data_IF_743344615552
#
_entry.id   IF_743344615552
#
_cell.length_a   1.000
_cell.length_b   1.000
_cell.length_c   1.000
_cell.angle_alpha   90.00
_cell.angle_beta   90.00
_cell.angle_gamma   90.00
#
_symmetry.space_group_name_H-M   'P 1'
#
loop_
_entity.id
_entity.type
_entity.pdbx_description
1 polymer ?
#
# COMPACT_ATOMS: atom_id res chain seq x y z
N UNK A 1 -5.50 -5.79 -18.37
CA UNK A 1 -5.07 -5.14 -16.58
C UNK A 1 -7.18 -5.66 -16.33
N UNK A 2 -7.28 -5.34 -14.76
CA UNK A 2 -8.27 -5.62 -14.84
C UNK A 2 -9.12 -4.71 -13.33
N UNK A 3 -9.50 -4.20 -13.34
CA UNK A 3 -10.33 -2.67 -12.64
C UNK A 3 -11.78 -2.50 -12.04
N UNK A 4 -11.66 -3.06 -10.57
CA UNK A 4 -12.84 -3.07 -9.85
C UNK A 4 -12.96 -1.33 -9.87
N UNK A 5 -13.96 -1.09 -9.67
CA UNK A 5 -14.74 0.32 -9.08
C UNK A 5 -16.10 -0.03 -8.70
N UNK A 6 -15.52 0.70 -7.17
CA UNK A 6 -16.71 0.55 -5.84
C UNK A 6 -17.22 1.72 -5.75
N UNK A 7 -18.10 1.92 -6.17
CA UNK A 7 -18.47 3.74 -5.79
C UNK A 7 -20.50 3.81 -6.27
N UNK A 8 -21.51 4.05 -5.58
CA UNK A 8 -22.24 4.37 -5.44
C UNK A 8 -22.70 5.48 -6.34
N UNK A 9 -22.13 6.12 -6.73
CA UNK A 9 -22.14 6.74 -8.22
C UNK A 9 -21.73 6.33 -9.54
N UNK A 10 -23.30 5.31 -10.24
CA UNK A 10 -22.52 5.49 -11.69
C UNK A 10 -22.19 6.27 -12.43
N UNK A 11 -21.80 7.68 -12.69
CA UNK A 11 -21.13 8.67 -13.47
C UNK A 11 -20.22 8.43 -12.65
N UNK A 12 -19.35 8.40 -11.26
CA UNK A 12 -17.93 7.68 -11.09
C UNK A 12 -17.97 6.55 -11.92
N UNK A 13 -18.17 5.53 -12.22
CA UNK A 13 -17.80 4.21 -12.53
C UNK A 13 -17.76 4.61 -14.11
N UNK A 14 -19.04 5.17 -14.87
CA UNK A 14 -18.65 5.13 -16.27
C UNK A 14 -17.37 6.51 -16.59
N UNK A 15 -17.19 7.57 -15.76
CA UNK A 15 -16.04 8.91 -15.88
C UNK A 15 -14.90 7.64 -15.86
N UNK A 16 -14.20 6.88 -15.09
CA UNK A 16 -13.18 5.76 -14.68
C UNK A 16 -13.38 5.17 -16.10
N UNK A 17 -14.66 4.06 -16.39
CA UNK A 17 -14.93 3.50 -17.49
C UNK A 17 -13.86 4.21 -19.04
N UNK A 18 -14.51 5.58 -19.19
CA UNK A 18 -14.31 6.09 -20.52
C UNK A 18 -12.41 6.25 -20.10
N UNK A 19 -12.24 7.02 -18.97
CA UNK A 19 -10.69 7.44 -18.88
C UNK A 19 -9.60 6.17 -18.87
N UNK A 20 -9.91 5.05 -18.50
CA UNK A 20 -9.20 3.96 -18.52
C UNK A 20 -9.23 3.78 -20.70
N UNK A 21 -10.26 3.33 -20.82
CA UNK A 21 -10.60 3.19 -22.12
C UNK A 21 -9.83 3.68 -23.45
N UNK A 22 -9.36 5.35 -23.25
CA UNK A 22 -8.77 5.93 -23.67
C UNK A 22 -7.27 5.90 -23.63
N UNK A 23 -6.89 5.77 -22.44
CA UNK A 23 -5.22 5.45 -21.71
C UNK A 23 -4.80 4.06 -21.85
N UNK A 24 -5.87 3.30 -21.81
CA UNK A 24 -5.02 1.23 -21.83
C UNK A 24 -5.96 0.74 -22.17
N UNK A 25 -5.91 0.18 -23.39
CA UNK A 25 -6.73 -0.27 -24.48
C UNK A 25 -6.96 -1.77 -23.99
N UNK A 26 -6.23 -2.17 -23.42
CA UNK A 26 -6.27 -3.62 -22.52
C UNK A 26 -6.74 -3.42 -21.19
N UNK A 27 -7.91 -2.42 -20.68
CA UNK A 27 -7.96 -2.23 -19.48
C UNK A 27 -9.70 -3.17 -19.34
N UNK A 28 -10.60 -3.60 -19.13
CA UNK A 28 -11.36 -4.31 -18.66
C UNK A 28 -12.00 -3.57 -17.12
N UNK A 29 -12.81 -2.68 -17.16
CA UNK A 29 -13.38 -1.66 -15.69
C UNK A 29 -14.82 -2.47 -15.75
N UNK A 30 -14.92 -3.17 -13.96
CA UNK A 30 -15.88 -3.44 -13.46
C UNK A 30 -16.47 -2.61 -12.30
N UNK A 31 -17.96 -2.53 -12.09
CA UNK A 31 -18.53 -1.67 -11.42
C UNK A 31 -19.29 -2.26 -10.30
N UNK A 32 -19.18 -1.96 -9.20
CA UNK A 32 -20.10 -2.02 -8.40
C UNK A 32 -20.47 -0.83 -7.40
N UNK A 33 -22.04 -1.07 -6.87
CA UNK A 33 -22.51 0.32 -6.71
C UNK A 33 -22.52 0.41 -4.56
N UNK A 34 -22.12 -0.68 -4.56
CA UNK A 34 -22.06 -0.69 -2.80
C UNK A 34 -20.68 -2.05 -2.64
N UNK A 35 -20.94 -1.52 -1.28
CA UNK A 35 -19.50 -2.49 -0.48
C UNK A 35 -19.81 -4.25 -0.67
N UNK A 36 -20.84 -4.85 -0.35
CA UNK A 36 -21.15 -5.77 -0.42
C UNK A 36 -20.75 -6.50 -1.83
N UNK A 37 -21.80 -6.07 -3.26
CA UNK A 37 -21.45 -6.31 -4.05
C UNK A 37 -19.95 -6.28 -4.76
N UNK A 38 -18.92 -5.09 -4.05
CA UNK A 38 -17.63 -4.86 -4.18
C UNK A 38 -17.21 -6.09 -3.90
N UNK A 39 -17.50 -6.44 -2.50
CA UNK A 39 -16.19 -7.86 -2.31
C UNK A 39 -16.82 -9.14 -2.96
N UNK A 40 -17.78 -9.36 -3.09
CA UNK A 40 -17.87 -10.05 -4.11
C UNK A 40 -17.65 -10.37 -5.39
N UNK A 41 -17.28 -9.59 -5.94
CA UNK A 41 -16.44 -8.72 -7.16
C UNK A 41 -14.97 -9.06 -7.15
N UNK A 42 -14.63 -9.20 -5.71
CA UNK A 42 -13.10 -9.05 -5.46
C UNK A 42 -12.63 -10.08 -5.56
N UNK A 43 -13.45 -11.34 -4.64
CA UNK A 43 -12.91 -12.77 -4.38
C UNK A 43 -13.98 -13.37 -5.85
N UNK A 44 -14.42 -12.71 -6.99
CA UNK A 44 -14.33 -14.08 -7.88
C UNK A 44 -14.10 -13.37 -9.36
N UNK A 45 -13.73 -12.11 -9.52
CA UNK A 45 -12.79 -11.76 -10.99
C UNK A 45 -11.96 -11.51 -10.17
N UNK A 46 -11.03 -11.09 -9.20
CA UNK A 46 -9.29 -11.34 -8.83
C UNK A 46 -8.97 -10.05 -9.76
N UNK A 47 -9.71 -8.43 -9.04
CA UNK A 47 -9.07 -7.67 -9.94
C UNK A 47 -7.38 -7.46 -9.19
N UNK A 48 -7.03 -6.60 -10.52
CA UNK A 48 -5.48 -6.00 -10.66
C UNK A 48 -5.31 -5.00 -9.65
N UNK A 49 -6.68 -4.32 -9.84
CA UNK A 49 -6.41 -2.90 -8.98
C UNK A 49 -8.18 -2.66 -7.97
N UNK A 50 -8.62 -2.37 -7.44
CA UNK A 50 -9.92 -1.83 -6.66
C UNK A 50 -9.42 -0.33 -6.61
N UNK A 51 -10.65 0.76 -7.20
CA UNK A 51 -11.22 2.06 -6.67
C UNK A 51 -12.21 1.62 -6.00
N UNK A 52 -12.19 2.42 -4.32
CA UNK A 52 -12.98 2.22 -3.58
C UNK A 52 -13.36 3.51 -2.99
N UNK A 53 -14.62 3.57 -3.16
CA UNK A 53 -15.61 5.22 -2.44
C UNK A 53 -15.19 5.09 -1.03
N UNK A 54 -15.08 6.13 -0.28
CA UNK A 54 -15.45 5.88 1.13
C UNK A 54 -17.06 6.47 1.79
N UNK A 55 -17.67 6.83 0.78
CA UNK A 55 -18.40 7.65 1.76
C UNK A 55 -20.14 6.82 0.67
N UNK A 56 -20.13 5.33 0.73
CA UNK A 56 -20.93 4.35 0.22
C UNK A 56 -22.18 4.44 1.37
N UNK A 57 -23.29 4.06 0.95
CA UNK A 57 -24.56 3.24 1.71
C UNK A 57 -23.93 1.65 2.16
N UNK A 58 -24.54 1.44 3.40
CA UNK A 58 -24.57 0.34 3.19
C UNK A 58 -23.40 0.04 4.29
N UNK A 59 -22.16 -0.94 3.97
CA UNK A 59 -21.32 -0.85 5.09
C UNK A 59 -19.98 -0.17 4.61
N UNK A 60 -20.11 0.79 3.84
CA UNK A 60 -19.15 1.51 3.83
C UNK A 60 -17.76 1.42 2.93
N UNK A 61 -17.04 2.00 2.79
CA UNK A 61 -15.75 1.78 2.03
C UNK A 61 -14.64 1.45 3.11
N UNK A 62 -14.77 2.29 4.52
CA UNK A 62 -14.08 1.40 5.36
C UNK A 62 -13.80 0.20 5.82
N UNK A 63 -15.02 -0.10 5.64
CA UNK A 63 -15.60 -1.74 6.34
C UNK A 63 -15.10 -2.39 5.16
N UNK A 64 -15.79 -2.11 3.85
CA UNK A 64 -15.78 -3.00 2.59
C UNK A 64 -13.90 -3.32 2.91
N UNK A 65 -12.92 -2.21 2.89
CA UNK A 65 -11.53 -2.27 3.32
C UNK A 65 -10.90 -3.35 3.71
N UNK A 66 -11.19 -3.42 5.10
CA UNK A 66 -11.16 -4.40 5.96
C UNK A 66 -11.35 -5.42 5.60
N UNK A 67 -12.91 -5.90 5.33
CA UNK A 67 -13.04 -7.09 4.54
C UNK A 67 -12.24 -7.89 3.22
N UNK A 68 -12.14 -6.78 2.55
CA UNK A 68 -10.76 -7.20 1.26
C UNK A 68 -9.55 -7.88 1.63
N UNK A 69 -9.27 -7.08 3.07
CA UNK A 69 -7.79 -7.17 3.35
C UNK A 69 -7.78 -8.63 4.58
N UNK A 70 -9.22 -9.10 4.72
CA UNK A 70 -9.03 -10.34 5.24
C UNK A 70 -8.57 -11.43 4.56
N UNK A 71 -9.07 -11.53 3.39
CA UNK A 71 -8.62 -12.37 2.25
C UNK A 71 -8.09 -12.45 0.86
N UNK A 72 -7.79 -10.93 1.31
CA UNK A 72 -6.68 -10.38 -0.62
C UNK A 72 -6.19 -9.26 -0.33
N UNK A 73 -5.17 -9.02 -0.74
CA UNK A 73 -4.06 -8.15 -0.79
C UNK A 73 -4.01 -7.51 -2.08
N UNK A 74 -4.98 -7.39 -2.66
CA UNK A 74 -5.28 -6.48 -4.44
C UNK A 74 -5.38 -4.82 -3.78
N UNK A 75 -4.55 -4.72 -4.54
CA UNK A 75 -4.09 -2.69 -4.29
C UNK A 75 -5.56 -2.38 -4.43
N UNK A 76 -5.52 -0.95 -3.45
CA UNK A 76 -6.58 -0.28 -3.06
C UNK A 76 -6.70 1.12 -2.84
N UNK A 77 -6.94 1.72 -4.00
CA UNK A 77 -7.19 2.88 -4.12
C UNK A 77 -8.51 3.77 -3.11
N UNK A 78 -8.46 4.63 -2.16
CA UNK A 78 -9.48 4.67 -1.88
C UNK A 78 -9.92 6.37 -2.66
N UNK A 79 -10.90 6.35 -2.60
CA UNK A 79 -11.83 7.90 -3.01
C UNK A 79 -12.40 8.35 -2.03
N UNK A 80 -12.24 9.93 -2.08
CA UNK A 80 -12.09 10.53 -0.80
C UNK A 80 -13.01 12.05 -1.06
N UNK A 81 -13.76 12.35 -0.33
CA UNK A 81 -13.88 14.06 -0.41
C UNK A 81 -13.03 14.78 -0.35
N UNK A 82 -12.97 15.72 -0.41
CA UNK A 82 -11.78 16.76 0.00
C UNK A 82 -11.58 17.03 1.22
N UNK A 83 -10.02 16.89 1.82
CA UNK A 83 -9.70 17.85 2.76
C UNK A 83 -10.11 16.80 3.94
N UNK A 84 -10.39 15.68 4.39
CA UNK A 84 -10.15 14.91 5.04
C UNK A 84 -9.17 13.95 5.75
N UNK A 85 -7.83 14.73 6.06
CA UNK A 85 -6.57 14.13 6.39
C UNK A 85 -6.83 12.84 7.27
N UNK A 86 -8.09 12.82 8.24
CA UNK A 86 -8.34 12.00 9.51
C UNK A 86 -8.78 10.53 8.24
N UNK A 87 -9.66 10.32 7.48
CA UNK A 87 -9.91 9.81 6.61
C UNK A 87 -8.89 9.26 5.79
N UNK A 88 -7.70 10.02 5.00
CA UNK A 88 -6.97 9.32 4.80
C UNK A 88 -5.93 8.58 5.56
N UNK A 89 -5.49 8.90 6.65
CA UNK A 89 -4.37 8.50 7.48
C UNK A 89 -5.53 6.97 7.91
N UNK A 90 -6.89 7.02 8.22
CA UNK A 90 -7.52 5.77 8.44
C UNK A 90 -7.31 5.02 7.46
N UNK A 91 -7.61 4.90 6.44
CA UNK A 91 -7.85 4.17 4.91
C UNK A 91 -6.21 3.54 4.72
N UNK A 92 -5.46 4.62 5.22
CA UNK A 92 -4.02 3.51 5.10
C UNK A 92 -3.76 2.75 6.01
N UNK A 93 -3.94 3.39 7.27
CA UNK A 93 -3.88 2.69 8.10
C UNK A 93 -5.11 1.10 8.30
N UNK A 94 -5.86 1.20 7.87
CA UNK A 94 -6.79 0.02 7.64
C UNK A 94 -6.07 -0.98 6.36
N UNK A 95 -4.94 -0.55 5.38
CA UNK A 95 -4.53 -1.07 4.12
C UNK A 95 -4.83 -0.51 2.86
N UNK A 96 -5.47 0.64 2.99
CA UNK A 96 -5.25 1.09 1.45
C UNK A 96 -3.51 1.40 0.99
N UNK A 97 -3.83 1.11 -0.23
CA UNK A 97 -2.01 1.52 -1.13
C UNK A 97 -2.00 3.26 -1.66
N UNK A 98 -3.46 4.23 -1.45
CA UNK A 98 -3.51 5.06 -1.70
C UNK A 98 -4.76 5.57 -1.81
N UNK A 99 -4.71 7.19 -1.69
CA UNK A 99 -6.19 8.30 -1.95
C UNK A 99 -5.93 8.78 -2.70
N UNK A 100 -7.59 9.16 -3.76
CA UNK A 100 -7.32 10.22 -4.45
C UNK A 100 -8.70 11.47 -3.62
N UNK A 101 -8.59 12.43 -3.89
CA UNK A 101 -9.43 13.33 -3.24
C UNK A 101 -10.69 13.24 -4.44
N UNK A 102 -11.91 13.08 -4.49
CA UNK A 102 -12.85 13.47 -5.52
C UNK A 102 -13.21 15.48 -5.03
N UNK A 103 -13.65 16.06 -6.09
CA UNK A 103 -13.02 15.69 -7.45
C UNK A 103 -12.23 15.42 -8.08
N UNK A 104 -12.09 14.13 -8.48
CA UNK A 104 -10.09 14.27 -9.08
C UNK A 104 -10.07 14.69 -10.54
N UNK A 105 -8.84 15.02 -11.04
CA UNK A 105 -8.11 15.20 -12.33
C UNK A 105 -8.15 13.52 -12.75
N UNK A 106 -8.95 13.39 -14.12
CA UNK A 106 -8.16 11.58 -14.44
C UNK A 106 -6.85 11.74 -14.36
N UNK A 107 -5.58 12.68 -15.03
CA UNK A 107 -4.50 12.61 -15.30
C UNK A 107 -3.89 12.21 -13.66
N UNK A 108 -4.00 12.81 -12.69
CA UNK A 108 -3.62 12.70 -11.75
C UNK A 108 -4.02 10.88 -10.89
N UNK A 109 -5.81 10.69 -10.59
CA UNK A 109 -5.85 9.26 -11.24
C UNK A 109 -5.21 8.69 -11.67
N UNK A 110 -4.74 8.54 -13.08
CA UNK A 110 -4.06 8.05 -13.39
C UNK A 110 -2.83 7.96 -13.31
N UNK A 111 -1.94 8.61 -12.58
CA UNK A 111 -0.71 8.54 -12.08
C UNK A 111 -0.35 8.26 -10.92
N UNK A 112 -1.63 8.19 -10.03
CA UNK A 112 -1.52 7.57 -8.61
C UNK A 112 -2.01 5.78 -8.77
N UNK A 113 -2.65 5.20 -10.21
CA UNK A 113 -2.95 3.78 -10.54
C UNK A 113 -1.50 3.17 -10.81
N UNK A 114 -0.72 3.80 -11.37
CA UNK A 114 0.77 3.55 -11.99
C UNK A 114 1.56 3.26 -11.03
N UNK A 115 1.83 4.50 -9.81
CA UNK A 115 2.53 4.35 -9.05
C UNK A 115 1.96 3.50 -8.07
N UNK A 116 0.59 2.84 -7.62
CA UNK A 116 0.82 1.95 -7.02
C UNK A 116 1.48 0.43 -7.56
N UNK A 117 0.79 0.70 -9.23
CA UNK A 117 0.98 -1.18 -9.71
C UNK A 117 2.41 -0.98 -9.69
N UNK A 118 3.58 0.05 -10.05
CA UNK A 118 4.60 0.05 -9.94
C UNK A 118 5.54 -0.48 -8.18
N UNK A 119 4.74 -0.33 -7.41
CA UNK A 119 4.97 -1.07 -6.06
C UNK A 119 4.90 -2.62 -5.90
N UNK A 120 3.89 -2.94 -6.87
CA UNK A 120 4.22 -4.71 -6.89
C UNK A 120 5.62 -5.06 -7.46
N UNK A 121 6.19 -3.90 -8.81
CA UNK A 121 7.48 -4.74 -8.99
C UNK A 121 8.64 -4.75 -7.43
N UNK A 122 8.55 -5.63 -6.98
CA UNK A 122 9.57 -5.72 -5.71
C UNK A 122 10.85 -6.12 -6.17
N UNK A 123 11.55 -5.25 -5.62
CA UNK A 123 13.14 -5.19 -5.71
C UNK A 123 13.77 -5.99 -6.34
N UNK A 124 14.30 -6.77 -7.54
CA UNK A 124 15.11 -7.65 -7.64
C UNK A 124 16.11 -8.40 -6.93
N UNK A 125 15.80 -10.00 -6.69
CA UNK A 125 16.79 -10.98 -6.29
C UNK A 125 18.47 -10.55 -6.38
N UNK A 126 19.34 -9.87 -5.07
CA UNK A 126 20.82 -9.46 -5.53
C UNK A 126 21.22 -10.96 -5.07
N UNK A 127 21.67 -11.63 -6.14
CA UNK A 127 23.01 -12.66 -6.50
C UNK A 127 24.18 -12.77 -5.09
N UNK A 128 24.22 -11.08 -4.55
CA UNK A 128 25.14 -10.95 -3.44
C UNK A 128 24.72 -11.09 -2.13
N UNK A 129 23.42 -10.94 -1.51
CA UNK A 129 22.71 -11.77 -0.62
C UNK A 129 21.77 -12.61 -0.90
N UNK A 130 21.61 -13.40 -0.92
CA UNK A 130 20.43 -14.07 -1.00
C UNK A 130 19.35 -14.20 0.08
N UNK A 131 19.71 -13.84 1.57
CA UNK A 131 18.93 -13.46 2.34
C UNK A 131 19.67 -12.96 3.53
N UNK A 132 18.43 -12.38 4.48
CA UNK A 132 19.32 -11.24 5.76
C UNK A 132 18.73 -12.25 7.07
N UNK A 133 19.44 -11.49 7.85
CA UNK A 133 19.38 -12.09 9.37
C UNK A 133 19.48 -11.09 10.51
N UNK A 134 18.78 -11.42 11.51
CA UNK A 134 18.99 -10.46 12.46
C UNK A 134 18.33 -11.18 13.39
N UNK A 135 19.22 -11.37 14.62
CA UNK A 135 18.14 -12.42 15.61
C UNK A 135 17.14 -12.84 15.24
N UNK A 136 16.19 -13.53 15.33
CA UNK A 136 15.12 -13.35 14.94
C UNK A 136 14.32 -13.45 13.49
N UNK A 137 14.75 -11.98 12.98
CA UNK A 137 14.04 -12.08 11.71
C UNK A 137 15.34 -12.49 10.64
N UNK A 138 14.16 -12.89 9.35
CA UNK A 138 15.28 -13.73 9.10
C UNK A 138 14.10 -13.45 7.25
N UNK A 139 14.95 -12.49 6.25
CA UNK A 139 14.30 -12.34 4.94
C UNK A 139 15.13 -13.05 3.63
N UNK A 140 14.46 -13.60 3.11
CA UNK A 140 14.80 -14.35 2.18
C UNK A 140 14.33 -13.56 0.54
N UNK A 141 15.56 -12.88 0.40
CA UNK A 141 15.31 -11.65 -0.97
C UNK A 141 14.82 -12.78 -2.21
N UNK A 142 15.01 -13.80 -2.39
CA UNK A 142 14.59 -14.59 -3.93
C UNK A 142 13.14 -14.75 -3.74
N UNK A 143 12.84 -15.52 -2.62
CA UNK A 143 11.45 -15.65 -2.23
C UNK A 143 10.46 -14.49 -1.71
N UNK A 144 10.96 -13.76 -1.77
CA UNK A 144 10.47 -12.55 -0.85
C UNK A 144 9.89 -12.76 0.50
N UNK A 145 10.14 -13.83 0.96
CA UNK A 145 9.80 -14.38 2.20
C UNK A 145 10.35 -13.58 3.21
N UNK A 146 9.64 -13.03 4.66
CA UNK A 146 9.99 -12.62 5.85
C UNK A 146 9.40 -13.25 6.89
N UNK A 147 9.94 -13.82 8.06
CA UNK A 147 10.06 -14.30 8.91
C UNK A 147 10.02 -13.93 10.35
N UNK A 148 9.67 -14.15 11.28
CA UNK A 148 9.85 -13.06 12.71
C UNK A 148 10.00 -14.88 13.75
N UNK A 149 10.85 -15.36 14.20
CA UNK A 149 10.60 -16.24 15.15
C UNK A 149 10.73 -17.94 14.32
N UNK A 150 10.24 -17.68 13.28
CA UNK A 150 10.45 -18.85 12.02
C UNK A 150 9.14 -18.82 11.55
N UNK A 151 8.24 -18.21 12.24
CA UNK A 151 6.82 -17.88 11.60
C UNK A 151 6.71 -16.81 10.13
N UNK A 152 5.94 -17.30 9.23
CA UNK A 152 6.14 -16.25 7.94
C UNK A 152 4.96 -15.09 8.44
N UNK A 153 5.91 -13.86 8.12
CA UNK A 153 4.78 -13.06 8.39
C UNK A 153 4.86 -12.00 7.35
N UNK A 154 2.81 -12.04 6.71
CA UNK A 154 2.73 -11.72 5.37
C UNK A 154 3.09 -10.19 5.29
N UNK A 155 3.24 -9.71 4.49
CA UNK A 155 3.96 -8.32 4.27
C UNK A 155 2.93 -7.97 2.62
N UNK A 156 2.62 -6.35 2.53
CA UNK A 156 1.88 -6.08 1.31
C UNK A 156 3.51 -5.66 0.25
N UNK A 157 3.26 -5.61 -0.47
CA UNK A 157 4.33 -5.15 -1.73
C UNK A 157 5.44 -4.10 -0.89
N UNK A 158 4.12 -3.06 -0.42
CA UNK A 158 4.76 -1.75 -0.67
C UNK A 158 5.50 -1.80 1.23
N UNK A 159 5.06 -2.71 2.19
CA UNK A 159 5.71 -3.08 3.32
C UNK A 159 7.02 -3.69 3.03
N UNK A 160 7.16 -4.16 2.50
CA UNK A 160 8.21 -5.60 2.05
C UNK A 160 8.96 -4.28 1.23
N UNK A 161 8.80 -3.46 0.53
CA UNK A 161 10.05 -2.91 -0.05
C UNK A 161 10.07 -1.31 0.56
N UNK A 162 9.77 -1.10 1.27
CA UNK A 162 9.69 -0.62 2.75
C UNK A 162 11.35 -0.91 3.75
N UNK A 163 10.57 -2.58 4.22
CA UNK A 163 11.70 -2.84 4.93
C UNK A 163 13.24 -3.64 3.87
N UNK A 164 12.61 -3.59 2.89
CA UNK A 164 13.80 -4.26 1.98
C UNK A 164 15.13 -2.59 1.75
N UNK A 165 14.28 -1.54 1.62
CA UNK A 165 15.50 -0.56 2.01
C UNK A 165 15.79 -0.24 3.14
N UNK A 166 15.30 -0.71 4.50
CA UNK A 166 15.50 0.08 5.81
C UNK A 166 16.78 -1.77 5.64
N UNK A 167 16.64 -2.33 5.55
CA UNK A 167 17.76 -3.69 6.18
C UNK A 167 18.49 -3.91 5.43
N UNK A 168 18.62 -3.00 3.94
CA UNK A 168 19.76 -3.36 3.26
C UNK A 168 21.13 -1.97 3.69
N UNK A 169 20.24 -1.27 4.64
CA UNK A 169 21.59 -0.10 5.27
C UNK A 169 21.29 -0.22 6.22
N UNK A 170 21.96 -1.11 7.41
CA UNK A 170 21.89 -1.16 8.43
C UNK A 170 22.51 -0.39 8.74
N UNK A 171 22.18 0.18 10.51
CA UNK A 171 22.70 1.35 10.93
C UNK A 171 23.24 2.56 10.34
N UNK A 172 22.43 2.51 9.32
CA UNK A 172 22.29 4.23 8.61
C UNK A 172 20.68 4.68 8.72
N UNK A 173 21.01 6.39 8.38
CA UNK A 173 19.85 6.82 8.64
C UNK A 173 19.26 7.18 7.44
N UNK A 174 18.13 6.43 6.77
CA UNK A 174 17.52 6.69 5.62
C UNK A 174 16.41 7.99 5.82
N UNK A 175 16.61 9.10 5.55
CA UNK A 175 15.77 10.00 5.05
C UNK A 175 14.05 10.25 4.61
N UNK A 176 13.33 10.97 5.12
CA UNK A 176 12.08 10.67 4.69
C UNK A 176 11.96 10.94 3.40
N UNK A 177 12.27 11.52 2.71
CA UNK A 177 12.33 11.78 0.83
C UNK A 177 12.96 10.91 0.60
N UNK A 178 14.22 10.48 0.56
CA UNK A 178 14.59 9.60 -0.01
C UNK A 178 14.08 7.73 0.05
N UNK A 179 13.45 7.65 1.38
CA UNK A 179 12.37 6.21 1.73
C UNK A 179 11.03 6.39 0.48
N UNK A 180 10.40 7.71 0.68
CA UNK A 180 9.48 8.03 -0.17
C UNK A 180 9.60 8.27 -1.43
N UNK A 181 10.81 8.37 -2.25
CA UNK A 181 10.82 8.54 -3.28
C UNK A 181 11.43 7.11 -3.97
N UNK A 182 11.94 6.01 -3.24
CA UNK A 182 12.34 5.02 -3.42
C UNK A 182 11.43 3.79 -3.06
N UNK A 183 10.14 3.96 -2.21
CA UNK A 183 9.18 3.19 -2.18
C UNK A 183 7.95 3.19 -2.95
N UNK A 184 7.59 5.11 -2.69
CA UNK A 184 6.31 5.18 -3.45
C UNK A 184 6.30 6.00 -4.47
N UNK A 185 7.56 6.71 -5.20
CA UNK A 185 8.08 7.10 -6.15
C UNK A 185 8.31 8.53 -5.95
N UNK A 186 8.85 9.98 -6.67
CA UNK A 186 9.68 10.59 -6.72
C UNK A 186 8.33 12.11 -6.39
N UNK A 187 6.86 11.50 -6.79
CA UNK A 187 5.93 11.88 -6.30
C UNK A 187 5.16 12.32 -5.40
N UNK A 188 5.72 11.42 -4.30
CA UNK A 188 5.43 11.16 -2.86
C UNK A 188 6.37 11.81 -2.41
N UNK A 189 7.29 12.54 -2.59
CA UNK A 189 8.11 12.73 -1.32
C UNK A 189 8.00 13.97 -0.22
N UNK A 190 7.00 14.28 -0.69
CA UNK A 190 6.23 15.31 0.54
C UNK A 190 5.57 14.66 1.43
N UNK A 191 4.86 13.31 1.10
CA UNK A 191 3.81 12.94 1.74
C UNK A 191 4.07 12.03 3.16
N UNK A 192 4.97 12.14 4.05
CA UNK A 192 5.22 11.99 4.94
C UNK A 192 4.64 10.94 5.85
N UNK A 193 3.02 11.55 5.83
CA UNK A 193 2.23 10.67 6.63
C UNK A 193 1.82 9.37 6.22
N UNK A 194 2.37 8.86 4.29
CA UNK A 194 2.30 7.69 4.13
C UNK A 194 3.60 6.72 4.92
N UNK A 195 4.46 7.50 5.31
CA UNK A 195 5.85 6.70 5.31
C UNK A 195 5.71 6.57 6.98
N UNK A 196 4.81 7.54 7.76
CA UNK A 196 4.69 7.25 9.19
C UNK A 196 3.67 6.05 9.49
N UNK A 197 2.56 5.89 8.55
CA UNK A 197 1.35 4.48 8.11
C UNK A 197 2.34 3.40 8.29
N UNK A 198 3.17 3.46 7.33
CA UNK A 198 3.81 2.33 6.71
C UNK A 198 4.62 1.83 7.77
N UNK A 199 5.61 2.46 8.23
CA UNK A 199 6.53 2.26 9.85
C UNK A 199 5.92 1.57 10.44
N UNK A 200 4.58 2.42 11.20
CA UNK A 200 3.94 1.72 12.15
C UNK A 200 3.28 0.35 12.44
N UNK A 201 3.06 -0.08 10.73
CA UNK A 201 2.43 -0.97 10.48
C UNK A 201 3.78 -1.97 10.21
N UNK A 202 4.76 -1.79 9.99
CA UNK A 202 5.87 -3.20 9.55
C UNK A 202 6.10 -2.81 11.40
N UNK A 203 6.09 -2.08 12.25
CA UNK A 203 6.30 -2.29 13.51
C UNK A 203 5.16 -3.35 14.74
N UNK A 204 3.95 -3.11 13.68
CA UNK A 204 3.34 -3.88 14.63
C UNK A 204 3.29 -5.36 14.04
N UNK A 205 3.87 -5.67 13.27
CA UNK A 205 4.27 -7.50 12.52
C UNK A 205 5.77 -7.16 12.96
N UNK A 206 6.76 -6.92 13.21
CA UNK A 206 8.33 -7.12 13.31
C UNK A 206 8.51 -6.90 15.02
N UNK A 207 8.32 -6.23 15.50
CA UNK A 207 8.54 -5.66 17.28
C UNK A 207 7.81 -6.36 17.87
N UNK A 208 8.39 -6.91 19.26
CA UNK A 208 7.65 -6.75 20.40
C UNK A 208 6.48 -5.80 21.02
N UNK A 209 7.19 -4.84 20.80
CA UNK A 209 6.63 -3.64 21.27
C UNK A 209 6.65 -2.39 20.36
N UNK A 210 5.28 -1.88 19.32
CA UNK A 210 5.48 -1.12 18.34
C UNK A 210 5.88 0.27 18.89
N UNK A 211 5.62 0.70 20.05
CA UNK A 211 5.87 2.28 21.06
C UNK A 211 7.32 2.46 21.34
N UNK A 212 8.02 1.31 21.88
CA UNK A 212 9.55 0.83 21.60
C UNK A 212 10.15 -0.02 21.67
N UNK A 213 10.23 0.36 19.48
CA UNK A 213 11.07 -0.40 18.55
C UNK A 213 12.06 -0.25 18.62
N UNK A 214 13.10 -1.52 18.85
CA UNK A 214 14.49 -1.97 18.77
C UNK A 214 14.84 -1.95 17.31
N UNK A 215 14.23 -2.42 16.73
CA UNK A 215 15.09 -2.46 14.95
C UNK A 215 14.43 -1.47 14.20
N UNK A 216 13.77 -0.87 13.92
CA UNK A 216 13.15 0.18 12.94
C UNK A 216 13.03 1.27 14.10
N UNK A 217 13.82 2.06 13.89
CA UNK A 217 14.41 3.44 14.51
C UNK A 217 14.11 4.56 14.21
N UNK A 218 12.98 5.40 15.06
CA UNK A 218 12.57 7.26 14.84
C UNK A 218 14.12 8.13 14.78
N UNK A 219 14.58 8.05 13.75
CA UNK A 219 15.15 9.62 13.84
C UNK A 219 14.74 10.75 13.72
N UNK A 220 14.59 11.53 14.69
CA UNK A 220 13.86 12.84 14.95
C UNK A 220 14.11 13.69 13.99
N UNK A 221 12.96 14.56 12.96
CA UNK A 221 13.52 15.30 11.91
C UNK A 221 14.12 14.39 10.43
N UNK A 222 14.86 13.29 10.82
CA UNK A 222 15.34 12.79 9.34
C UNK A 222 14.86 12.06 8.78
N UNK A 223 14.84 11.16 9.86
CA UNK A 223 14.30 9.70 8.58
C UNK A 223 14.24 8.23 9.88
N UNK A 224 14.29 7.16 9.24
CA UNK A 224 14.12 5.97 9.82
C UNK A 224 15.50 5.34 9.78
N UNK A 225 16.17 4.14 11.06
CA UNK A 225 16.96 3.82 10.75
C UNK A 225 16.53 1.94 10.94
N UNK A 226 17.31 1.19 10.41
CA UNK A 226 16.87 -0.32 10.84
C UNK A 226 18.34 -0.55 11.73
N UNK A 227 18.36 -0.88 13.09
CA UNK A 227 19.32 -1.21 14.02
C UNK A 227 18.76 -3.04 13.58
N UNK A 228 19.84 -3.88 13.37
CA UNK A 228 20.19 -5.26 13.64
C UNK A 228 20.62 -5.57 15.22
N UNK A 229 20.01 -6.70 15.10
CA UNK A 229 20.76 -7.88 16.48
C UNK A 229 21.54 -8.26 16.48
N UNK A 230 22.79 -8.09 17.09
CA UNK A 230 23.84 -9.19 17.39
C UNK A 230 24.14 -10.46 17.07
#
# INVERSE_FOLDING_TARGET
>A
MKLLVIDDSDAVIEAATISFAVQWQETEVIGACDGESGLDLVEREHPDLVLLDIAMPGIGGFETLRSIRAFSDVPVIMLTAMDDVLSKVKGLELGADDYVTKPFDHLELLARIRAVLRRLDLPPPTNRTPSFRSGDLTIDFASHEVRLRGEAVPLTATEYKLLYYLVRNPNQVLRHEMLLAKVWGSEYIHEIDYLRVYVRRLRRKLEDDPEQPQHILTERGLGYRFRPES
#
